data_IF_742940266567
#
_entry.id   IF_742940266567
#
_cell.length_a   1.000
_cell.length_b   1.000
_cell.length_c   1.000
_cell.angle_alpha   90.00
_cell.angle_beta   90.00
_cell.angle_gamma   90.00
#
_symmetry.space_group_name_H-M   'P 1'
#
loop_
_entity.id
_entity.type
_entity.pdbx_description
1 polymer ?
#
# COMPACT_ATOMS: atom_id res chain seq x y z
N UNK A 1 15.18 -14.95 -17.79
CA UNK A 1 13.96 -15.93 -17.02
C UNK A 1 14.12 -16.98 -16.36
N UNK A 2 13.84 -17.41 -14.88
CA UNK A 2 14.70 -18.33 -14.25
C UNK A 2 13.84 -19.33 -14.94
N UNK A 3 14.71 -20.95 -14.97
CA UNK A 3 13.96 -21.86 -15.30
C UNK A 3 13.24 -22.22 -13.94
N UNK A 4 13.57 -21.79 -12.79
CA UNK A 4 13.02 -22.30 -11.80
C UNK A 4 11.34 -22.41 -11.46
N UNK A 5 11.07 -21.29 -12.24
CA UNK A 5 9.74 -21.20 -12.29
C UNK A 5 9.00 -21.40 -13.35
N UNK A 6 8.66 -22.22 -14.19
CA UNK A 6 7.97 -22.81 -15.60
C UNK A 6 6.50 -23.31 -15.30
N UNK A 7 5.47 -22.51 -15.60
CA UNK A 7 4.06 -23.01 -15.98
C UNK A 7 3.19 -24.29 -14.91
N UNK A 8 4.12 -25.20 -15.38
CA UNK A 8 3.83 -26.77 -15.10
C UNK A 8 4.25 -26.89 -13.78
N UNK A 9 5.27 -25.98 -13.08
CA UNK A 9 5.84 -26.44 -11.88
C UNK A 9 5.68 -25.64 -11.01
N UNK A 10 5.14 -24.49 -10.79
CA UNK A 10 5.37 -23.16 -10.23
C UNK A 10 4.36 -23.35 -8.85
N UNK A 11 3.20 -24.45 -9.06
CA UNK A 11 2.63 -24.73 -7.81
C UNK A 11 2.90 -25.58 -7.20
N UNK A 12 3.95 -26.13 -7.45
CA UNK A 12 4.50 -27.49 -6.51
C UNK A 12 5.88 -27.00 -6.08
N UNK A 13 5.48 -25.39 -6.24
CA UNK A 13 7.17 -24.84 -4.87
C UNK A 13 6.67 -25.06 -3.96
N UNK A 14 8.12 -25.24 -2.87
CA UNK A 14 7.31 -25.40 -1.31
C UNK A 14 6.79 -24.04 -0.97
N UNK A 15 7.16 -22.64 -1.06
CA UNK A 15 6.65 -21.48 -0.96
C UNK A 15 5.15 -21.41 -1.11
N UNK A 16 4.47 -22.00 -2.15
CA UNK A 16 3.22 -22.30 -2.55
C UNK A 16 2.54 -23.83 -1.51
N UNK A 17 3.59 -24.50 -1.53
CA UNK A 17 2.78 -25.85 -1.10
C UNK A 17 2.28 -25.84 0.28
N UNK A 18 3.08 -24.89 1.08
CA UNK A 18 3.08 -24.26 2.66
C UNK A 18 1.60 -23.55 2.78
N UNK A 19 1.32 -22.82 1.87
CA UNK A 19 -0.35 -21.99 2.32
C UNK A 19 -1.26 -23.20 1.32
N UNK A 20 -0.93 -24.48 1.01
CA UNK A 20 -1.89 -25.68 1.06
C UNK A 20 -2.00 -26.33 2.54
N UNK A 21 -1.63 -26.49 2.93
CA UNK A 21 -1.80 -26.92 4.54
C UNK A 21 -2.97 -26.84 5.70
N UNK A 22 -4.57 -26.67 5.12
CA UNK A 22 -4.77 -26.51 6.25
C UNK A 22 -4.66 -26.71 7.68
N UNK A 23 -4.41 -25.52 8.71
CA UNK A 23 -4.37 -25.31 10.18
C UNK A 23 -2.90 -25.00 10.25
N UNK A 24 -2.45 -23.82 10.29
CA UNK A 24 -1.60 -22.92 10.33
C UNK A 24 -2.46 -22.00 11.07
N UNK A 25 -2.80 -22.42 12.51
CA UNK A 25 -3.69 -20.54 13.26
C UNK A 25 -2.40 -20.10 13.20
N UNK A 26 -2.09 -19.42 12.60
CA UNK A 26 -1.04 -17.86 12.24
C UNK A 26 -2.12 -16.85 12.70
N UNK A 27 -1.38 -16.47 13.97
CA UNK A 27 -2.28 -15.28 14.30
C UNK A 27 -2.64 -13.76 13.61
N UNK A 28 -2.04 -14.30 12.49
CA UNK A 28 -2.36 -13.09 11.42
C UNK A 28 -3.43 -13.92 10.40
N UNK A 29 -4.37 -13.05 10.68
CA UNK A 29 -5.81 -13.15 10.23
C UNK A 29 -5.79 -12.70 8.49
N UNK A 30 -4.59 -13.75 8.12
CA UNK A 30 -4.57 -13.41 6.89
C UNK A 30 -4.84 -14.85 5.72
N UNK A 31 -6.08 -15.10 5.36
CA UNK A 31 -6.19 -15.77 3.90
C UNK A 31 -5.49 -16.79 3.53
N UNK A 32 -5.32 -17.87 3.12
CA UNK A 32 -4.81 -18.76 1.92
C UNK A 32 -4.15 -18.35 0.63
N UNK A 33 -4.91 -17.37 0.03
CA UNK A 33 -5.22 -16.47 -0.87
C UNK A 33 -4.39 -15.44 -1.18
N UNK A 34 -4.39 -15.10 0.17
CA UNK A 34 -3.22 -13.53 0.41
C UNK A 34 -1.97 -14.20 0.92
N UNK A 35 -1.70 -15.33 1.45
CA UNK A 35 -0.40 -15.56 1.83
C UNK A 35 0.01 -16.37 0.01
N UNK A 36 -0.46 -16.81 -0.58
CA UNK A 36 -0.37 -17.36 -2.07
C UNK A 36 0.29 -16.57 -2.61
N UNK A 37 -0.64 -15.63 -3.14
CA UNK A 37 -0.29 -14.17 -3.32
C UNK A 37 1.08 -13.14 -3.20
N UNK A 38 0.84 -13.22 -1.59
CA UNK A 38 2.42 -12.94 -0.90
C UNK A 38 3.62 -13.67 -1.52
N UNK A 39 3.38 -14.64 -1.77
CA UNK A 39 4.86 -15.43 -2.32
C UNK A 39 4.90 -15.77 -3.56
N UNK A 40 3.77 -15.34 -4.43
CA UNK A 40 3.60 -15.02 -5.75
C UNK A 40 4.49 -14.03 -6.10
N UNK A 41 3.87 -12.88 -5.50
CA UNK A 41 5.07 -11.68 -5.60
C UNK A 41 6.16 -11.40 -4.65
N UNK A 42 6.95 -12.02 -4.90
CA UNK A 42 8.25 -11.57 -3.82
C UNK A 42 9.83 -11.72 -4.69
N UNK A 43 10.58 -11.20 -3.44
CA UNK A 43 11.48 -10.83 -3.94
C UNK A 43 12.79 -12.61 -5.33
N UNK A 44 11.83 -13.45 -4.50
CA UNK A 44 12.56 -14.79 -5.25
C UNK A 44 12.05 -15.88 -6.09
N UNK A 45 10.90 -14.66 -6.72
CA UNK A 45 10.05 -15.12 -7.92
C UNK A 45 10.50 -14.22 -8.93
N UNK A 46 10.19 -14.72 -10.08
CA UNK A 46 10.03 -14.06 -11.19
C UNK A 46 8.89 -12.86 -11.44
N UNK A 47 7.98 -13.02 -10.87
CA UNK A 47 6.80 -12.36 -11.19
C UNK A 47 6.67 -10.75 -10.34
N UNK A 48 6.96 -10.05 -11.36
CA UNK A 48 6.91 -8.65 -11.08
C UNK A 48 5.67 -7.39 -10.98
N UNK A 49 4.83 -8.18 -11.65
CA UNK A 49 3.20 -7.74 -11.40
C UNK A 49 2.26 -8.80 -11.35
N UNK A 50 1.05 -8.56 -10.54
CA UNK A 50 -0.56 -8.80 -10.52
C UNK A 50 -1.37 -7.86 -10.21
N UNK A 51 -2.61 -8.31 -11.28
CA UNK A 51 -3.79 -7.57 -11.31
C UNK A 51 -4.96 -8.46 -10.45
N UNK A 52 -5.04 -7.49 -8.98
CA UNK A 52 -6.12 -8.35 -8.89
C UNK A 52 -7.33 -8.12 -8.83
N UNK A 53 -8.00 -8.94 -9.37
CA UNK A 53 -9.32 -8.96 -10.02
C UNK A 53 -10.87 -9.42 -9.19
N UNK A 54 -10.98 -8.66 -8.28
CA UNK A 54 -11.98 -9.42 -6.91
C UNK A 54 -13.53 -8.89 -7.22
N UNK A 55 -14.56 -9.66 -6.99
CA UNK A 55 -15.78 -8.67 -6.13
C UNK A 55 -15.47 -7.77 -5.06
N UNK A 56 -16.39 -6.75 -4.76
CA UNK A 56 -16.61 -6.47 -3.46
C UNK A 56 -16.85 -7.11 -2.37
N UNK A 57 -16.21 -6.48 -1.41
CA UNK A 57 -15.42 -7.21 -0.22
C UNK A 57 -15.25 -8.40 0.65
N UNK A 58 -14.32 -8.83 -0.81
CA UNK A 58 -13.69 -10.43 -0.34
C UNK A 58 -12.11 -9.63 -0.69
N UNK A 59 -11.57 -8.85 0.72
CA UNK A 59 -10.28 -8.89 1.19
C UNK A 59 -9.21 -7.61 0.12
N UNK A 60 -9.55 -7.65 -1.09
CA UNK A 60 -8.71 -6.75 -2.19
C UNK A 60 -8.20 -5.61 -1.22
N UNK A 61 -8.16 -5.17 -0.79
CA UNK A 61 -7.08 -4.57 0.61
C UNK A 61 -6.03 -4.84 1.04
N UNK A 62 -6.68 -6.13 2.35
CA UNK A 62 -5.97 -6.97 2.92
C UNK A 62 -4.92 -7.76 1.84
N UNK A 63 -5.46 -8.47 0.77
CA UNK A 63 -4.24 -9.01 -0.02
C UNK A 63 -3.13 -7.89 -0.51
N UNK A 64 -3.88 -6.81 -0.99
CA UNK A 64 -2.37 -5.63 -1.37
C UNK A 64 -1.97 -5.23 -0.16
N UNK A 65 -1.81 -5.06 0.88
CA UNK A 65 -1.04 -4.60 2.31
C UNK A 65 0.06 -6.38 2.23
N UNK A 66 -0.95 -7.21 2.27
CA UNK A 66 -0.21 -8.42 2.75
C UNK A 66 1.12 -8.53 1.78
N UNK A 67 1.36 -8.44 0.34
CA UNK A 67 1.74 -8.63 -0.61
C UNK A 67 2.83 -7.24 -0.08
N UNK A 68 2.71 -6.10 -0.04
CA UNK A 68 3.31 -4.65 0.13
C UNK A 68 4.26 -5.55 1.86
N UNK A 69 3.09 -5.69 2.40
CA UNK A 69 4.03 -5.92 4.17
C UNK A 69 5.44 -7.16 3.67
N UNK A 70 5.21 -8.12 2.93
CA UNK A 70 5.67 -9.18 1.96
C UNK A 70 7.18 -8.48 1.85
N UNK A 71 7.56 -7.09 1.24
CA UNK A 71 8.60 -6.29 0.57
C UNK A 71 9.23 -5.27 1.92
N UNK A 72 8.56 -4.97 2.82
CA UNK A 72 8.49 -3.91 3.35
C UNK A 72 10.33 -3.63 4.37
N UNK A 73 10.42 -4.76 4.29
CA UNK A 73 12.26 -4.78 5.31
C UNK A 73 12.85 -4.94 4.20
N UNK A 74 12.61 -5.55 2.84
CA UNK A 74 14.12 -5.09 1.74
C UNK A 74 13.57 -3.23 1.13
N UNK A 75 12.62 -2.95 0.83
CA UNK A 75 12.26 -1.51 0.38
C UNK A 75 12.59 -0.46 1.66
N UNK A 76 12.67 -0.76 2.99
CA UNK A 76 13.34 -0.16 4.01
C UNK A 76 14.90 -0.25 4.19
N UNK A 77 15.81 -1.62 3.51
CA UNK A 77 17.05 -1.22 4.08
C UNK A 77 17.26 -0.37 2.57
N UNK A 78 16.47 -0.70 1.37
CA UNK A 78 17.20 0.34 0.32
C UNK A 78 16.65 1.81 0.56
N UNK A 79 16.55 2.31 1.76
CA UNK A 79 16.21 3.61 2.17
C UNK A 79 15.11 4.27 1.04
N UNK A 80 14.07 3.58 0.81
CA UNK A 80 12.86 3.93 0.32
C UNK A 80 11.41 3.63 0.76
N UNK A 81 10.53 3.72 0.50
CA UNK A 81 8.99 3.35 0.72
C UNK A 81 8.51 2.47 0.13
N UNK A 82 7.30 1.92 0.22
CA UNK A 82 6.24 1.55 -0.33
C UNK A 82 5.44 2.69 -1.03
N UNK A 83 5.24 2.61 -2.28
CA UNK A 83 4.64 3.68 -2.91
C UNK A 83 2.92 3.26 -2.90
N UNK A 84 2.20 4.04 -2.42
CA UNK A 84 0.09 3.59 -2.63
C UNK A 84 -0.23 4.80 -3.28
N UNK A 85 -0.80 4.41 -4.66
CA UNK A 85 -1.72 5.47 -5.62
C UNK A 85 -2.76 5.33 -5.18
N UNK A 86 -3.34 5.96 -4.61
CA UNK A 86 -4.92 6.41 -4.30
C UNK A 86 -6.14 7.25 -5.18
N UNK A 87 -7.20 6.92 -5.02
CA UNK A 87 -7.80 7.86 -6.04
C UNK A 87 -7.92 9.25 -5.16
N UNK A 88 -8.47 8.87 -3.96
CA UNK A 88 -8.60 10.11 -3.23
C UNK A 88 -8.02 10.22 -1.72
N UNK A 89 -8.49 11.00 -0.89
CA UNK A 89 -8.31 11.21 0.41
C UNK A 89 -8.85 10.09 1.31
N UNK A 90 -10.34 10.09 0.98
CA UNK A 90 -11.07 8.91 1.58
C UNK A 90 -10.55 7.58 1.31
N UNK A 91 -10.01 7.11 0.19
CA UNK A 91 -9.40 5.77 -0.21
C UNK A 91 -7.92 5.14 0.62
N UNK A 92 -7.85 6.48 0.97
CA UNK A 92 -6.22 6.76 2.26
C UNK A 92 -6.33 6.57 3.69
N UNK A 93 -7.78 7.54 3.53
CA UNK A 93 -7.97 6.88 5.07
C UNK A 93 -8.77 5.39 5.25
N UNK A 94 -9.17 4.97 4.59
CA UNK A 94 -9.86 3.28 4.70
C UNK A 94 -8.69 2.39 4.57
N UNK A 95 -7.09 2.17 3.47
CA UNK A 95 -6.33 1.35 3.47
C UNK A 95 -5.79 2.21 4.64
N UNK A 96 -5.13 2.91 5.27
CA UNK A 96 -4.85 3.34 6.92
C UNK A 96 -5.94 2.47 7.91
N UNK A 97 -6.62 2.74 7.80
CA UNK A 97 -7.74 1.49 8.41
C UNK A 97 -7.52 -0.17 8.93
N UNK A 98 -7.22 -0.39 7.06
CA UNK A 98 -7.42 -1.78 7.03
C UNK A 98 -5.97 -2.35 7.80
N UNK A 99 -5.01 -1.23 7.33
CA UNK A 99 -3.67 -1.67 8.01
C UNK A 99 -3.50 -2.00 9.83
N UNK A 100 -4.78 -0.76 10.01
CA UNK A 100 -4.41 -0.51 11.89
C UNK A 100 -5.43 -1.96 12.48
N UNK A 101 -6.33 -2.22 11.45
CA UNK A 101 -7.00 -3.42 11.81
C UNK A 101 -7.13 -4.51 11.72
N UNK A 102 -7.14 -5.28 10.35
CA UNK A 102 -7.52 -6.28 9.76
C UNK A 102 -6.87 -6.79 9.78
N UNK A 103 -5.60 -6.45 8.43
CA UNK A 103 -4.77 -7.04 7.68
C UNK A 103 -3.49 -7.09 8.58
N UNK A 104 -2.94 -6.33 10.02
CA UNK A 104 -1.84 -5.86 10.01
C UNK A 104 -1.79 -5.67 11.81
N UNK A 105 -2.75 -6.25 12.08
CA UNK A 105 -2.88 -5.62 13.29
C UNK A 105 -2.01 -5.83 14.51
N UNK A 106 -0.88 -6.64 14.79
CA UNK A 106 0.20 -7.05 15.49
C UNK A 106 1.48 -6.24 14.87
N UNK A 107 1.40 -6.24 14.09
CA UNK A 107 2.32 -4.69 13.35
C UNK A 107 2.77 -4.03 13.64
N UNK A 108 1.54 -2.88 13.98
CA UNK A 108 1.28 -1.61 14.05
C UNK A 108 0.79 -1.08 15.42
N UNK A 109 -0.27 -1.98 16.23
CA UNK A 109 -0.81 -1.86 17.13
C UNK A 109 -0.29 -3.15 18.14
N UNK A 110 -0.35 -2.85 19.63
CA UNK A 110 -0.24 -4.10 20.15
C UNK A 110 -1.71 -3.82 20.74
N UNK A 111 -1.89 -5.00 21.64
CA UNK A 111 -3.53 -5.78 22.08
C UNK A 111 -3.90 -4.79 22.50
N UNK A 112 -3.09 -4.03 23.77
CA UNK A 112 -4.17 -3.14 24.15
C UNK A 112 -4.52 -1.92 23.28
N UNK A 113 -3.71 -1.55 22.59
CA UNK A 113 -3.91 0.10 21.91
C UNK A 113 -4.56 -0.40 20.87
N UNK A 114 -4.96 -1.68 20.05
CA UNK A 114 -5.75 -2.59 19.56
C UNK A 114 -7.15 -2.40 19.98
N UNK A 115 -7.67 -2.73 21.16
CA UNK A 115 -9.23 -3.25 21.58
C UNK A 115 -9.23 -1.80 21.93
N UNK A 116 -8.22 -0.51 22.53
CA UNK A 116 -8.72 0.71 21.84
C UNK A 116 -9.47 1.17 21.26
N UNK A 117 -8.30 1.06 20.05
CA UNK A 117 -8.84 1.55 18.66
C UNK A 117 -9.98 0.76 17.95
N UNK A 118 -10.05 -0.52 17.93
CA UNK A 118 -11.37 -1.54 17.71
C UNK A 118 -12.59 -0.59 18.32
N UNK A 119 -12.74 0.08 19.50
CA UNK A 119 -13.81 0.72 20.21
C UNK A 119 -14.22 -0.38 21.48
N UNK A 120 -13.56 -2.10 21.56
CA UNK A 120 -13.47 -2.78 22.41
C UNK A 120 -13.35 -2.15 24.35
N UNK A 121 -12.76 -1.26 24.17
CA UNK A 121 -12.61 -0.69 25.37
C UNK A 121 -13.12 0.83 25.19
N UNK A 122 -14.07 1.03 26.38
CA UNK A 122 -13.95 2.32 26.21
C UNK A 122 -13.18 4.01 26.82
N UNK A 123 -12.05 4.55 26.02
CA UNK A 123 -11.89 5.39 26.58
C UNK A 123 -11.66 7.04 25.74
N UNK A 124 -11.00 7.78 26.12
CA UNK A 124 -11.50 9.51 25.42
C UNK A 124 -11.24 9.29 24.87
N UNK A 125 -11.53 9.68 22.87
CA UNK A 125 -11.78 10.12 21.84
C UNK A 125 -10.10 10.56 21.80
N UNK A 126 -9.37 11.66 22.34
CA UNK A 126 -7.93 12.06 22.58
C UNK A 126 -7.17 10.93 23.09
N UNK A 127 -7.17 9.76 23.48
CA UNK A 127 -6.24 8.30 24.00
C UNK A 127 -6.21 7.57 22.58
N UNK A 128 -7.48 7.71 22.12
CA UNK A 128 -7.87 6.82 20.45
C UNK A 128 -6.80 7.46 19.87
N UNK A 129 -7.45 8.80 19.55
CA UNK A 129 -6.02 9.65 18.52
C UNK A 129 -4.30 10.15 18.55
N UNK A 130 -4.32 9.88 19.73
CA UNK A 130 -2.84 9.34 20.28
C UNK A 130 -2.31 8.41 19.58
N UNK A 131 -2.90 6.77 19.87
CA UNK A 131 -2.37 5.76 19.22
C UNK A 131 -2.75 5.75 17.91
N UNK A 132 -3.70 6.56 17.12
CA UNK A 132 -3.82 6.49 15.77
C UNK A 132 -2.46 7.52 15.30
N UNK A 133 -2.40 8.52 15.92
CA UNK A 133 -1.38 9.23 15.08
C UNK A 133 0.37 8.01 15.50
N UNK A 134 0.13 7.95 16.61
CA UNK A 134 1.98 6.91 17.15
C UNK A 134 2.23 5.94 15.61
N UNK A 135 0.62 5.09 15.65
CA UNK A 135 0.44 4.27 14.42
C UNK A 135 1.46 4.84 13.14
N UNK A 136 0.75 5.93 13.12
CA UNK A 136 0.31 6.47 11.29
C UNK A 136 1.90 6.72 11.54
N UNK A 137 3.08 7.32 12.75
CA UNK A 137 3.58 8.02 12.49
C UNK A 137 5.05 6.41 12.08
N UNK A 138 5.03 5.65 12.33
CA UNK A 138 5.50 4.34 12.15
C UNK A 138 5.23 3.86 10.46
N UNK A 139 4.11 3.73 10.22
CA UNK A 139 3.36 3.78 8.73
C UNK A 139 4.06 4.21 7.79
N UNK A 140 4.34 5.34 8.67
CA UNK A 140 4.69 7.03 7.60
C UNK A 140 6.30 6.45 7.12
N UNK A 141 6.78 5.41 7.64
CA UNK A 141 8.50 5.24 7.65
C UNK A 141 8.72 4.45 6.53
N UNK A 142 7.35 3.46 6.71
CA UNK A 142 8.05 2.51 5.60
C UNK A 142 6.86 2.58 4.03
N UNK A 143 5.56 3.49 4.48
CA UNK A 143 4.73 3.90 3.22
C UNK A 143 4.14 5.31 2.97
N UNK A 144 4.15 5.62 1.61
CA UNK A 144 3.95 6.96 0.86
C UNK A 144 2.87 6.49 0.33
N UNK A 145 1.83 7.55 1.05
CA UNK A 145 0.35 7.72 -0.05
C UNK A 145 0.29 8.63 -1.04
N UNK A 146 -0.36 8.43 -1.89
CA UNK A 146 -0.34 9.74 -3.05
C UNK A 146 -1.50 9.77 -3.83
N UNK A 147 -2.01 10.31 -4.01
CA UNK A 147 -3.40 10.22 -4.99
C UNK A 147 -3.43 10.73 -6.70
N UNK A 148 -3.81 10.31 -6.84
CA UNK A 148 -3.77 10.24 -8.68
C UNK A 148 -2.96 11.39 -9.40
N UNK A 149 -4.00 12.47 -8.42
CA UNK A 149 -4.00 13.97 -9.20
C UNK A 149 -2.24 14.39 -8.71
N UNK A 150 -2.11 14.02 -7.54
CA UNK A 150 -0.71 14.65 -7.30
C UNK A 150 0.54 13.66 -7.83
N UNK A 151 0.54 12.56 -8.58
CA UNK A 151 1.14 11.81 -8.67
C UNK A 151 1.62 12.17 -10.25
N UNK A 152 0.24 12.50 -10.61
CA UNK A 152 0.67 12.71 -12.32
C UNK A 152 1.25 14.20 -12.24
N UNK A 153 0.93 14.98 -11.68
CA UNK A 153 1.12 16.68 -11.24
C UNK A 153 3.07 16.38 -10.90
N UNK A 154 3.00 15.51 -10.10
CA UNK A 154 4.76 15.21 -10.11
C UNK A 154 5.86 14.43 -11.06
N UNK A 155 4.88 13.27 -11.63
CA UNK A 155 5.72 12.94 -12.80
C UNK A 155 5.48 13.84 -14.13
N UNK A 156 4.48 14.14 -14.36
CA UNK A 156 4.34 15.14 -15.93
C UNK A 156 4.76 16.78 -15.50
N UNK A 157 4.75 16.96 -14.33
CA UNK A 157 4.86 18.61 -13.88
C UNK A 157 3.37 19.28 -13.78
N UNK A 158 3.50 20.48 -12.60
CA UNK A 158 2.52 20.95 -12.47
C UNK A 158 1.79 22.06 -13.54
N UNK A 159 0.71 21.64 -13.41
CA UNK A 159 0.18 22.81 -14.46
C UNK A 159 -0.35 23.91 -14.26
N UNK A 160 0.31 25.16 -14.90
CA UNK A 160 -0.74 26.69 -14.50
C UNK A 160 -1.63 26.51 -14.99
N UNK A 161 -2.64 27.72 -14.82
CA UNK A 161 -3.72 27.84 -15.45
C UNK A 161 -3.78 29.46 -16.36
N UNK A 162 -3.79 29.35 -17.67
CA UNK A 162 -3.43 30.91 -18.37
C UNK A 162 -4.99 31.31 -18.58
N UNK A 163 -4.85 32.24 -18.55
CA UNK A 163 -6.37 32.83 -19.00
C UNK A 163 -5.71 33.61 -20.91
N UNK A 164 -6.21 33.09 -21.83
CA UNK A 164 -6.00 33.71 -22.86
C UNK A 164 -6.53 35.22 -23.18
N UNK A 165 -6.22 35.71 -24.28
CA UNK A 165 -6.79 36.85 -24.73
C UNK A 165 -8.51 36.96 -24.95
N UNK A 166 -9.47 36.39 -24.93
CA UNK A 166 -10.23 35.27 -25.11
C UNK A 166 -11.01 35.54 -23.24
N UNK A 167 -10.31 35.03 -22.73
CA UNK A 167 -10.38 34.64 -21.11
C UNK A 167 -10.59 33.25 -21.24
N UNK A 168 -10.49 32.53 -21.99
CA UNK A 168 -10.79 31.05 -21.74
C UNK A 168 -9.57 30.42 -21.11
N UNK A 169 -9.54 29.45 -20.05
CA UNK A 169 -8.46 29.12 -19.03
C UNK A 169 -7.72 27.75 -19.85
N UNK A 170 -6.68 27.99 -20.41
CA UNK A 170 -5.59 27.09 -20.64
C UNK A 170 -4.46 26.41 -19.81
N UNK A 171 -4.85 25.06 -20.09
CA UNK A 171 -3.95 24.64 -18.97
C UNK A 171 -2.61 24.43 -19.11
N UNK A 172 -1.29 24.80 -19.15
CA UNK A 172 0.27 24.79 -19.16
C UNK A 172 1.40 24.36 -18.14
N UNK A 173 2.11 23.03 -18.65
CA UNK A 173 3.22 22.70 -17.32
C UNK A 173 4.15 23.84 -17.23
N UNK A 174 4.19 23.93 -15.76
CA UNK A 174 5.47 24.80 -15.37
C UNK A 174 6.83 24.75 -15.38
N UNK A 175 7.11 25.44 -16.83
CA UNK A 175 8.27 25.32 -16.56
C UNK A 175 9.62 26.13 -15.71
N UNK A 176 10.68 25.96 -15.72
CA UNK A 176 11.54 26.72 -14.88
C UNK A 176 11.84 27.82 -15.80
N UNK A 177 12.70 28.54 -15.53
CA UNK A 177 13.37 29.90 -16.49
C UNK A 177 14.77 29.21 -17.43
N UNK A 178 15.11 27.62 -17.01
CA UNK A 178 15.74 27.00 -17.96
C UNK A 178 14.99 26.87 -19.17
N UNK A 179 13.39 26.59 -19.30
CA UNK A 179 12.80 26.10 -19.71
C UNK A 179 12.62 24.66 -19.92
N UNK A 180 12.88 23.75 -18.31
CA UNK A 180 12.52 22.52 -17.86
C UNK A 180 11.47 22.07 -17.39
N UNK A 181 10.55 21.15 -17.30
CA UNK A 181 9.36 20.55 -16.36
C UNK A 181 9.81 20.76 -15.13
N UNK A 182 9.10 21.65 -14.52
CA UNK A 182 9.14 21.98 -13.16
C UNK A 182 8.75 20.44 -12.20
N UNK A 183 9.18 20.26 -11.95
CA UNK A 183 8.46 18.22 -11.16
C UNK A 183 9.07 18.91 -9.48
N UNK A 184 7.96 18.46 -8.77
CA UNK A 184 8.17 17.99 -7.67
C UNK A 184 8.79 16.32 -7.44
N UNK A 185 9.71 16.24 -6.61
CA UNK A 185 10.24 15.04 -5.60
C UNK A 185 8.90 13.89 -5.16
N UNK A 186 9.03 12.80 -5.78
CA UNK A 186 8.21 11.63 -5.54
C UNK A 186 8.27 11.02 -3.98
#
# INVERSE_FOLDING_TARGET
>A
MSLYYTDDNFLNKMEFLENKSENKKSHIHQEPTQMLLRNYISKVTPFENVLLYHEVGVGKTCTSITIAEGFKEYIYNMGKRILVLVKNKNIEKNFMGELLSKCTREEYLDNEEYDIYSGKVNTKESERNEIIHKATKIISKSYQFVTYGTFINRVLGAKEFEKDEYGNTTKKVKRTKTGEIKRKPI
#
